data_IF_220359237703
#
_entry.id   IF_220359237703
#
_cell.length_a   1.000
_cell.length_b   1.000
_cell.length_c   1.000
_cell.angle_alpha   90.00
_cell.angle_beta   90.00
_cell.angle_gamma   90.00
#
_symmetry.space_group_name_H-M   'P 1'
#
loop_
_entity.id
_entity.type
_entity.pdbx_description
1 polymer ?
#
# COMPACT_ATOMS: atom_id res chain seq x y z
N UNK A 1 11.22 62.01 38.47
CA UNK A 1 9.91 61.47 37.32
C UNK A 1 10.66 60.56 36.12
N UNK A 2 10.46 59.38 36.64
CA UNK A 2 11.50 58.51 35.54
C UNK A 2 10.10 57.60 35.10
N UNK A 3 9.81 57.33 33.73
CA UNK A 3 9.27 56.92 32.78
C UNK A 3 9.48 55.89 32.39
N UNK A 4 8.93 54.47 32.68
CA UNK A 4 9.21 53.06 32.17
C UNK A 4 8.75 52.62 30.62
N UNK A 5 9.41 53.08 30.10
CA UNK A 5 9.03 51.89 28.73
C UNK A 5 8.76 50.95 28.41
N UNK A 6 7.17 50.22 28.66
CA UNK A 6 7.26 48.58 28.24
C UNK A 6 7.73 48.35 27.35
N UNK A 7 8.58 47.88 26.74
CA UNK A 7 8.72 47.13 25.18
C UNK A 7 7.84 45.79 24.82
N UNK A 8 6.63 45.80 24.36
CA UNK A 8 5.58 44.70 23.80
C UNK A 8 6.08 43.71 22.96
N UNK A 9 6.84 42.69 23.17
CA UNK A 9 7.26 41.48 21.90
C UNK A 9 6.27 40.87 21.53
N UNK A 10 5.89 41.19 20.82
CA UNK A 10 4.78 40.27 19.65
C UNK A 10 5.86 39.06 19.30
N UNK A 11 5.27 38.02 20.28
CA UNK A 11 5.65 36.58 19.52
C UNK A 11 4.77 36.15 18.31
N UNK A 12 5.36 35.87 17.23
CA UNK A 12 4.61 35.91 15.93
C UNK A 12 4.53 34.24 15.85
N UNK A 13 3.25 33.55 16.58
CA UNK A 13 3.46 32.09 16.19
C UNK A 13 3.27 31.75 14.89
N UNK A 14 3.83 31.46 14.24
CA UNK A 14 3.55 30.91 12.59
C UNK A 14 3.21 29.17 13.02
N UNK A 15 2.09 29.10 12.69
CA UNK A 15 1.14 27.75 12.59
C UNK A 15 1.85 27.58 11.38
N UNK A 16 2.18 26.32 11.42
CA UNK A 16 2.68 25.25 10.29
C UNK A 16 1.44 24.82 9.88
N UNK A 17 0.38 24.95 8.96
CA UNK A 17 -0.60 23.52 8.70
C UNK A 17 0.21 22.26 7.60
N UNK A 18 0.41 21.57 8.94
CA UNK A 18 0.59 20.34 7.64
C UNK A 18 -0.92 19.62 7.20
N UNK A 19 -0.30 18.94 6.06
CA UNK A 19 -1.92 18.76 5.20
C UNK A 19 -1.82 17.66 6.24
N UNK A 20 -2.56 17.43 6.64
CA UNK A 20 -3.06 15.66 7.30
C UNK A 20 -3.62 15.03 6.36
N UNK A 21 -3.29 14.60 5.48
CA UNK A 21 -4.01 13.31 4.67
C UNK A 21 -4.95 12.36 5.39
N UNK A 22 -6.40 12.58 5.21
CA UNK A 22 -6.91 12.23 6.52
C UNK A 22 -7.21 10.60 6.05
N UNK A 23 -6.15 10.07 6.34
CA UNK A 23 -6.29 8.00 6.46
C UNK A 23 -8.01 7.64 5.96
N UNK A 24 -8.33 7.23 5.35
CA UNK A 24 -9.58 6.50 4.76
C UNK A 24 -10.24 5.74 6.20
N UNK A 25 -11.07 5.62 6.36
CA UNK A 25 -12.19 5.22 7.89
C UNK A 25 -12.23 4.00 7.88
N UNK A 26 -11.81 3.25 6.58
CA UNK A 26 -12.08 1.19 6.65
C UNK A 26 -10.42 1.50 6.69
N UNK A 27 -10.44 -0.09 6.88
CA UNK A 27 -9.01 -0.66 6.85
C UNK A 27 -9.46 -2.06 6.77
N UNK A 28 -8.81 -3.18 5.97
CA UNK A 28 -8.43 -4.25 5.81
C UNK A 28 -7.06 -4.76 5.61
N UNK A 29 -6.28 -5.69 6.69
CA UNK A 29 -5.31 -6.16 6.93
C UNK A 29 -6.12 -7.71 6.44
N UNK A 30 -4.35 -8.67 6.06
CA UNK A 30 -4.59 -9.73 5.94
C UNK A 30 -2.97 -10.13 5.86
N UNK A 31 -2.37 -11.57 6.37
CA UNK A 31 -1.31 -11.85 6.44
C UNK A 31 -1.16 -13.52 6.21
N UNK A 32 0.19 -14.01 6.16
CA UNK A 32 0.39 -15.20 5.37
C UNK A 32 1.47 -15.97 5.64
N UNK A 33 1.86 -16.75 6.67
CA UNK A 33 3.15 -17.22 6.59
C UNK A 33 3.68 -18.03 5.57
N UNK A 34 4.95 -17.66 4.33
CA UNK A 34 5.26 -18.09 3.44
C UNK A 34 6.30 -19.22 3.74
N UNK A 35 6.93 -20.01 3.35
CA UNK A 35 7.71 -20.87 3.75
C UNK A 35 9.30 -21.06 2.90
N UNK A 36 9.70 -19.66 3.30
CA UNK A 36 10.81 -19.35 2.64
C UNK A 36 11.46 -18.34 3.55
N UNK A 37 12.81 -17.90 2.82
CA UNK A 37 12.97 -16.74 3.99
C UNK A 37 12.65 -15.41 3.17
N UNK A 38 12.56 -14.47 4.42
CA UNK A 38 12.21 -13.14 3.73
C UNK A 38 12.96 -12.07 2.91
N UNK A 39 14.42 -12.96 2.30
CA UNK A 39 15.10 -12.31 1.57
C UNK A 39 14.76 -13.01 0.17
N UNK A 40 14.17 -14.16 0.10
CA UNK A 40 14.19 -15.37 -1.45
C UNK A 40 12.38 -14.67 -1.64
N UNK A 41 11.64 -14.32 -0.66
CA UNK A 41 10.10 -13.52 -0.53
C UNK A 41 10.30 -12.64 -1.59
N UNK A 42 11.20 -11.82 -0.90
CA UNK A 42 11.55 -10.53 -1.64
C UNK A 42 11.87 -10.03 -2.89
N UNK A 43 12.16 -11.28 -3.42
CA UNK A 43 13.09 -10.81 -4.69
C UNK A 43 11.80 -10.98 -5.53
N UNK A 44 10.62 -11.93 -5.19
CA UNK A 44 9.34 -11.16 -5.92
C UNK A 44 8.20 -10.23 -5.89
N UNK A 45 8.31 -10.09 -4.36
CA UNK A 45 6.75 -9.21 -3.85
C UNK A 45 7.54 -8.24 -3.38
N UNK A 46 9.04 -7.68 -3.44
CA UNK A 46 9.56 -6.36 -3.66
C UNK A 46 9.55 -5.79 -4.73
N UNK A 47 9.28 -6.44 -6.07
CA UNK A 47 9.34 -5.92 -7.43
C UNK A 47 7.70 -5.11 -7.43
N UNK A 48 8.00 -3.93 -7.52
CA UNK A 48 6.31 -3.18 -7.86
C UNK A 48 5.57 -3.57 -8.70
N UNK A 49 6.54 -3.87 -9.90
CA UNK A 49 5.80 -4.45 -11.15
C UNK A 49 5.43 -5.82 -11.36
N UNK A 50 5.72 -6.48 -10.27
CA UNK A 50 5.49 -7.79 -10.24
C UNK A 50 3.98 -8.54 -9.80
N UNK A 51 3.46 -7.70 -10.11
CA UNK A 51 1.50 -7.68 -9.29
C UNK A 51 0.88 -8.86 -10.07
N UNK A 52 1.18 -8.83 -11.70
CA UNK A 52 0.50 -9.87 -12.38
C UNK A 52 1.43 -11.47 -12.15
N UNK A 53 2.87 -11.22 -11.99
CA UNK A 53 3.00 -12.87 -11.73
C UNK A 53 2.83 -13.62 -10.29
N UNK A 54 2.15 -12.55 -9.15
CA UNK A 54 1.50 -13.04 -8.05
C UNK A 54 0.23 -13.04 -7.13
N UNK A 55 -0.20 -12.55 -8.31
CA UNK A 55 -2.23 -11.70 -8.30
C UNK A 55 -2.68 -12.40 -9.53
N UNK A 56 -3.87 -13.74 -9.48
CA UNK A 56 -4.25 -13.73 -10.42
C UNK A 56 -5.73 -13.61 -11.36
N UNK A 57 -6.10 -12.28 -10.68
CA UNK A 57 -6.69 -11.54 -11.28
C UNK A 57 -5.82 -10.36 -12.12
N UNK A 58 -4.49 -10.47 -12.36
CA UNK A 58 -3.74 -9.48 -12.71
C UNK A 58 -3.50 -10.16 -13.93
N UNK A 59 -3.80 -9.73 -15.17
CA UNK A 59 -2.91 -10.65 -16.60
C UNK A 59 -1.99 -9.63 -17.41
N UNK A 60 -1.77 -8.40 -16.82
CA UNK A 60 -0.66 -7.69 -16.83
C UNK A 60 -0.33 -6.78 -16.12
N UNK A 61 0.69 -5.91 -15.88
CA UNK A 61 1.57 -4.85 -15.44
C UNK A 61 2.54 -3.97 -15.94
N UNK A 62 2.24 -2.74 -16.09
CA UNK A 62 3.06 -2.13 -17.28
C UNK A 62 4.00 -0.63 -16.57
N UNK A 63 4.81 -1.03 -16.06
CA UNK A 63 5.83 0.28 -15.10
C UNK A 63 6.41 1.66 -16.06
N UNK A 64 5.54 2.90 -15.25
CA UNK A 64 6.07 3.94 -15.50
C UNK A 64 7.08 4.78 -14.46
N UNK A 65 8.21 5.15 -14.42
CA UNK A 65 9.43 5.02 -13.90
C UNK A 65 10.25 4.18 -13.16
N UNK A 66 10.57 4.36 -12.33
CA UNK A 66 11.46 3.44 -11.78
C UNK A 66 11.16 2.52 -10.19
N UNK A 67 10.53 0.99 -10.27
CA UNK A 67 9.54 0.69 -9.52
C UNK A 67 10.11 0.98 -7.71
N UNK A 68 11.48 1.21 -7.31
CA UNK A 68 12.00 1.38 -6.23
C UNK A 68 11.62 2.73 -6.08
N UNK A 69 11.30 3.53 -6.70
CA UNK A 69 11.26 5.48 -6.33
C UNK A 69 9.84 5.73 -6.10
N UNK A 70 9.78 6.87 -5.10
CA UNK A 70 8.81 7.28 -4.75
C UNK A 70 8.11 8.11 -5.93
N UNK A 71 6.67 8.36 -6.15
CA UNK A 71 6.42 8.33 -8.02
C UNK A 71 6.25 7.87 -8.99
N UNK A 72 6.65 6.45 -8.83
CA UNK A 72 7.21 5.44 -9.81
C UNK A 72 5.41 5.25 -9.70
N UNK A 73 4.54 5.07 -11.25
CA UNK A 73 3.17 4.56 -11.22
C UNK A 73 3.44 3.09 -12.15
N UNK A 74 2.79 2.20 -11.85
CA UNK A 74 1.78 0.91 -12.67
C UNK A 74 0.35 1.13 -12.69
N UNK A 75 0.57 0.41 -14.09
CA UNK A 75 -0.89 0.36 -15.04
C UNK A 75 -1.50 -1.19 -15.04
N UNK A 76 -2.02 -1.55 -14.33
CA UNK A 76 -2.41 -2.84 -13.94
C UNK A 76 -4.26 -3.29 -14.80
N UNK A 77 -3.82 -4.51 -15.48
CA UNK A 77 -5.02 -4.81 -16.67
C UNK A 77 -5.46 -6.31 -15.92
N UNK A 78 -6.77 -6.28 -15.71
CA UNK A 78 -6.95 -7.16 -14.71
C UNK A 78 -8.31 -8.65 -16.02
N UNK A 79 -8.28 -9.44 -15.73
CA UNK A 79 -8.71 -10.71 -16.60
C UNK A 79 -10.24 -10.36 -17.53
N UNK A 80 -10.99 -9.50 -16.95
CA UNK A 80 -12.00 -8.49 -17.54
C UNK A 80 -11.39 -7.64 -18.46
N UNK A 81 -10.29 -6.84 -18.36
CA UNK A 81 -9.84 -5.62 -19.16
C UNK A 81 -10.27 -4.76 -18.58
N UNK A 82 -10.70 -4.54 -17.54
CA UNK A 82 -10.53 -3.19 -16.48
C UNK A 82 -9.11 -3.27 -15.87
N UNK A 83 -8.76 -1.95 -15.64
CA UNK A 83 -7.24 -1.12 -15.55
C UNK A 83 -7.39 -0.62 -13.93
N UNK A 84 -6.09 -1.04 -13.13
CA UNK A 84 -6.20 0.04 -12.08
C UNK A 84 -4.58 0.42 -12.20
N UNK A 85 -4.89 2.18 -12.14
CA UNK A 85 -3.41 2.81 -12.05
C UNK A 85 -3.08 2.68 -10.72
N UNK A 86 -1.85 2.61 -9.99
CA UNK A 86 -1.67 2.68 -8.76
C UNK A 86 -0.21 3.40 -8.73
N UNK A 87 0.42 4.47 -8.23
CA UNK A 87 1.55 5.07 -7.63
C UNK A 87 2.34 4.65 -6.43
N UNK A 88 3.13 4.45 -6.42
CA UNK A 88 3.99 4.20 -5.30
C UNK A 88 4.65 5.23 -4.09
N UNK A 89 4.35 5.18 -2.90
CA UNK A 89 4.34 6.24 -2.10
C UNK A 89 5.70 6.01 -1.24
N UNK A 90 5.76 4.81 -0.54
CA UNK A 90 6.89 4.80 -0.33
C UNK A 90 7.97 3.14 -0.52
N UNK A 91 9.19 2.63 -0.78
CA UNK A 91 9.85 1.80 -0.93
C UNK A 91 11.19 1.82 0.14
N UNK A 92 11.55 0.38 0.54
CA UNK A 92 12.10 -0.01 1.45
C UNK A 92 13.01 -1.29 1.04
N UNK A 93 14.12 -1.38 0.82
CA UNK A 93 14.20 -2.80 0.40
C UNK A 93 15.23 -3.59 1.80
N UNK A 94 15.46 -2.67 2.83
CA UNK A 94 16.32 -2.83 3.87
C UNK A 94 15.21 -3.39 4.68
N UNK A 95 13.64 -2.37 4.77
CA UNK A 95 12.56 -2.83 5.74
C UNK A 95 11.52 -4.30 5.19
N UNK A 96 12.13 -4.46 3.96
CA UNK A 96 10.97 -5.37 2.97
C UNK A 96 9.33 -4.51 2.82
N UNK A 97 9.34 -3.79 2.75
CA UNK A 97 8.45 -3.04 2.78
C UNK A 97 7.93 -1.89 1.89
N UNK A 98 6.99 -1.51 0.92
CA UNK A 98 6.45 -0.44 0.36
C UNK A 98 5.16 -0.20 0.55
N UNK A 99 5.01 1.17 0.26
CA UNK A 99 3.03 1.50 0.16
C UNK A 99 2.71 2.47 -1.34
N UNK A 100 1.57 2.33 -1.45
CA UNK A 100 1.18 2.92 -2.73
C UNK A 100 -0.24 3.17 -2.46
N UNK A 101 -0.56 4.10 -3.68
CA UNK A 101 -2.23 4.77 -3.86
C UNK A 101 -2.73 4.19 -5.01
N UNK A 102 -4.11 3.83 -4.84
CA UNK A 102 -4.47 3.98 -6.16
C UNK A 102 -5.05 5.01 -6.54
N UNK A 103 -4.44 5.86 -8.12
CA UNK A 103 -5.08 6.91 -8.51
C UNK A 103 -6.20 6.55 -9.32
N UNK A 104 -6.81 5.54 -9.97
CA UNK A 104 -7.86 4.97 -10.80
C UNK A 104 -7.89 3.58 -10.92
N UNK A 105 -9.36 3.34 -10.58
CA UNK A 105 -9.49 1.96 -10.57
C UNK A 105 -11.25 1.98 -10.50
N UNK A 106 -11.90 0.73 -10.95
CA UNK A 106 -13.17 0.36 -11.01
C UNK A 106 -13.83 0.06 -9.89
N UNK A 107 -12.60 -0.11 -8.90
CA UNK A 107 -12.88 -0.35 -6.90
C UNK A 107 -13.69 0.60 -6.69
N UNK A 108 -14.62 -0.12 -5.02
CA UNK A 108 -15.31 0.34 -4.70
C UNK A 108 -14.47 1.36 -3.77
N UNK A 109 -13.74 1.57 -4.10
CA UNK A 109 -12.43 2.83 -3.11
C UNK A 109 -12.40 4.24 -3.58
N UNK A 110 -12.14 5.09 -2.15
CA UNK A 110 -11.31 6.12 -2.52
C UNK A 110 -10.31 6.77 -1.18
N UNK A 111 -9.16 7.58 -1.57
CA UNK A 111 -8.15 7.74 -0.86
C UNK A 111 -7.45 6.36 -0.40
N UNK A 112 -7.04 5.39 -1.15
CA UNK A 112 -7.11 4.41 -0.97
C UNK A 112 -5.12 4.50 -0.44
N UNK A 113 -4.81 3.85 0.47
CA UNK A 113 -3.25 3.38 0.77
C UNK A 113 -3.12 1.86 0.96
N UNK A 114 -2.56 1.07 0.24
CA UNK A 114 -1.80 0.27 0.74
C UNK A 114 -0.50 -0.14 1.36
N UNK A 115 -0.02 -0.84 1.94
CA UNK A 115 1.11 -1.34 2.20
C UNK A 115 1.67 -2.90 2.53
N UNK A 116 2.40 -3.20 1.53
CA UNK A 116 2.87 -4.70 1.71
C UNK A 116 4.12 -4.64 2.73
N UNK A 117 4.16 -5.47 3.85
CA UNK A 117 5.53 -5.54 4.57
C UNK A 117 6.24 -7.11 4.56
N UNK A 118 7.32 -7.54 4.83
CA UNK A 118 7.61 -8.82 5.25
C UNK A 118 8.56 -8.77 6.52
N UNK A 119 7.75 -9.79 7.10
CA UNK A 119 8.99 -10.10 8.31
C UNK A 119 8.94 -11.10 8.62
N UNK A 120 10.28 -11.61 9.26
CA UNK A 120 10.95 -13.24 9.49
C UNK A 120 9.88 -13.35 10.77
N UNK A 121 9.89 -15.10 10.58
CA UNK A 121 9.65 -15.40 12.32
C UNK A 121 10.20 -16.01 12.81
N UNK A 122 10.09 -16.75 13.98
CA UNK A 122 11.27 -17.46 14.55
C UNK A 122 11.58 -18.78 13.74
N UNK A 123 10.78 -19.16 12.82
CA UNK A 123 10.98 -20.44 12.02
C UNK A 123 12.03 -20.26 10.79
N UNK A 124 12.27 -18.86 10.80
CA UNK A 124 13.19 -18.22 9.59
C UNK A 124 11.89 -18.42 8.22
N UNK A 125 10.78 -18.12 8.45
CA UNK A 125 9.58 -18.64 7.50
C UNK A 125 9.54 -16.55 7.17
N UNK A 126 8.15 -16.63 6.34
CA UNK A 126 8.12 -14.95 6.08
C UNK A 126 6.88 -15.17 6.29
N UNK A 127 6.56 -14.07 7.38
CA UNK A 127 5.21 -13.42 7.50
C UNK A 127 4.71 -12.36 6.81
N UNK A 128 4.14 -12.38 5.68
CA UNK A 128 4.06 -11.42 4.71
C UNK A 128 2.21 -10.75 4.63
N UNK A 129 2.25 -9.50 5.07
CA UNK A 129 0.96 -8.80 5.71
C UNK A 129 0.86 -7.73 4.61
N UNK A 130 -0.37 -7.56 3.94
CA UNK A 130 -0.69 -7.06 2.94
C UNK A 130 -2.26 -5.71 3.82
N UNK A 131 -2.10 -4.75 3.72
CA UNK A 131 -3.04 -4.10 4.63
C UNK A 131 -3.28 -2.61 3.38
N UNK A 132 -4.68 -2.34 4.36
CA UNK A 132 -4.58 -0.43 3.40
C UNK A 132 -6.06 -0.08 4.20
N UNK A 133 -5.62 1.31 4.52
CA UNK A 133 -6.81 2.17 4.77
C UNK A 133 -7.33 2.80 3.43
N UNK A 134 -8.83 3.12 3.45
CA UNK A 134 -9.39 3.87 2.29
C UNK A 134 -11.33 3.77 2.91
N UNK A 135 -11.50 4.78 2.13
CA UNK A 135 -13.29 5.16 2.08
C UNK A 135 -13.87 4.11 1.12
N UNK A 136 -15.23 3.66 1.07
CA UNK A 136 -15.79 3.72 0.38
C UNK A 136 -16.67 4.26 -0.60
N UNK A 137 -16.35 3.93 -2.26
CA UNK A 137 -16.79 5.10 -3.36
C UNK A 137 -17.61 4.37 -4.06
N UNK A 138 -18.64 4.80 -4.81
CA UNK A 138 -19.09 4.61 -5.99
C UNK A 138 -20.39 4.18 -5.85
N UNK A 139 -21.15 4.41 -4.60
CA UNK A 139 -22.15 3.81 -4.06
C UNK A 139 -21.93 2.59 -2.86
N UNK A 140 -20.89 2.13 -3.08
CA UNK A 140 -20.86 1.06 -2.29
C UNK A 140 -20.70 1.13 -0.90
N UNK A 141 -21.60 0.38 -0.16
CA UNK A 141 -21.51 0.32 1.38
C UNK A 141 -20.22 0.05 1.72
N UNK A 142 -19.61 0.28 3.14
CA UNK A 142 -18.34 0.08 4.13
C UNK A 142 -18.35 -1.45 3.95
N UNK A 143 -19.28 -2.08 4.24
CA UNK A 143 -18.78 -3.63 4.19
C UNK A 143 -18.87 -4.24 2.94
N UNK A 144 -19.61 -3.78 1.78
CA UNK A 144 -19.00 -4.33 0.42
C UNK A 144 -17.85 -3.76 -0.25
N UNK A 145 -17.33 -2.82 0.27
CA UNK A 145 -15.67 -2.00 0.19
C UNK A 145 -15.13 -2.88 0.60
N UNK A 146 -15.15 -3.48 2.11
CA UNK A 146 -14.37 -4.05 2.96
C UNK A 146 -14.41 -5.68 2.63
N UNK A 147 -15.37 -5.88 1.87
CA UNK A 147 -15.33 -7.15 1.33
C UNK A 147 -14.96 -7.70 0.01
N UNK A 148 -14.63 -6.40 -1.01
CA UNK A 148 -13.59 -6.42 -2.01
C UNK A 148 -12.69 -6.60 -2.18
N UNK A 149 -12.23 -5.69 -0.86
CA UNK A 149 -10.79 -5.41 -0.73
C UNK A 149 -10.10 -6.62 -0.16
N UNK A 150 -11.15 -7.47 0.73
CA UNK A 150 -10.54 -8.29 1.61
C UNK A 150 -10.19 -9.73 0.37
N UNK A 151 -11.18 -9.95 -0.38
CA UNK A 151 -11.65 -10.86 -1.52
C UNK A 151 -10.22 -10.70 -2.27
N UNK A 152 -9.61 -9.32 -2.63
CA UNK A 152 -8.40 -9.49 -3.48
C UNK A 152 -7.29 -9.89 -2.77
N UNK A 153 -6.94 -9.08 -1.64
CA UNK A 153 -5.69 -9.56 -0.85
C UNK A 153 -6.03 -11.12 -0.23
N UNK A 154 -7.10 -12.23 -0.27
CA UNK A 154 -7.09 -13.17 0.27
C UNK A 154 -6.30 -14.23 -1.12
N UNK A 155 -6.85 -13.59 -2.27
CA UNK A 155 -6.83 -13.87 -3.72
C UNK A 155 -5.50 -13.95 -3.94
N UNK A 156 -4.55 -12.90 -4.24
CA UNK A 156 -3.11 -12.54 -3.94
C UNK A 156 -2.43 -13.07 -3.01
N UNK A 157 -2.31 -13.40 -1.48
CA UNK A 157 -1.88 -13.90 -0.82
C UNK A 157 -1.99 -15.58 -1.10
N UNK A 158 -2.91 -16.00 -1.25
CA UNK A 158 -3.32 -17.41 -1.64
C UNK A 158 -1.98 -17.92 -2.67
N UNK A 159 -1.65 -17.08 -4.01
CA UNK A 159 -1.21 -17.32 -4.58
C UNK A 159 0.01 -17.37 -4.49
N UNK A 160 0.73 -16.23 -3.75
CA UNK A 160 1.96 -16.26 -3.74
C UNK A 160 2.71 -17.37 -2.68
N UNK A 161 1.38 -18.24 -1.61
CA UNK A 161 1.96 -19.29 -1.22
C UNK A 161 1.95 -20.41 -1.70
N UNK A 162 1.13 -20.36 -2.80
CA UNK A 162 1.14 -21.47 -3.88
C UNK A 162 1.93 -21.55 -4.39
N UNK A 163 3.05 -20.07 -5.05
CA UNK A 163 4.16 -19.84 -5.81
C UNK A 163 5.15 -20.60 -5.33
N UNK A 164 5.21 -20.64 -3.78
CA UNK A 164 6.93 -21.29 -2.93
C UNK A 164 6.21 -22.49 -2.25
N UNK A 165 5.15 -22.99 -2.53
CA UNK A 165 5.39 -24.60 -2.06
C UNK A 165 5.58 -25.59 -3.53
N UNK A 166 6.04 -24.95 -4.41
CA UNK A 166 6.06 -25.63 -6.03
C UNK A 166 7.48 -25.76 -5.96
N UNK A 167 8.27 -25.01 -5.29
CA UNK A 167 9.86 -25.27 -5.50
C UNK A 167 10.63 -26.05 -4.38
#
# INVERSE_FOLDING_TARGET
MKTLFLKLAAASCLLATGSCFAAGALSVEREVTVDNSPETVWKLIGNFNALDVWHPAIVKSELKGNGTKVGAQRLLTLDNGATILEKLLSYSAAKKSYSYSIVKSPLPVANYTGTVTLTPTAEGHTLLKWSSTFDAAGGASDEQATTVIGGVYDAGLAKVVANFKQQ
#
